data_IF_581327015693
#
_entry.id   IF_581327015693
#
_cell.length_a   1.000
_cell.length_b   1.000
_cell.length_c   1.000
_cell.angle_alpha   90.00
_cell.angle_beta   90.00
_cell.angle_gamma   90.00
#
_symmetry.space_group_name_H-M   'P 1'
#
loop_
_entity.id
_entity.type
_entity.pdbx_description
1 polymer ?
#
# COMPACT_ATOMS: atom_id res chain seq x y z
N UNK A 1 7.57 -20.67 6.03
CA UNK A 1 7.52 -19.88 5.02
C UNK A 1 7.60 -18.54 5.06
N UNK A 2 8.36 -17.84 4.84
CA UNK A 2 8.11 -16.29 5.00
C UNK A 2 7.16 -15.56 4.28
N UNK A 3 6.48 -14.79 5.01
CA UNK A 3 5.16 -13.87 4.57
C UNK A 3 5.74 -13.70 3.69
N UNK A 4 5.43 -13.46 2.40
CA UNK A 4 5.43 -11.98 1.17
C UNK A 4 4.86 -10.97 1.92
N UNK A 5 5.27 -9.91 1.45
CA UNK A 5 4.87 -9.01 1.39
C UNK A 5 5.23 -7.67 0.26
N UNK A 6 4.33 -7.13 0.03
CA UNK A 6 3.66 -6.18 -0.69
C UNK A 6 4.47 -4.50 -0.24
N UNK A 7 5.44 -4.38 -0.84
CA UNK A 7 6.02 -2.46 -0.54
C UNK A 7 4.84 -1.92 -1.48
N UNK A 8 3.88 -0.88 -0.45
CA UNK A 8 2.91 0.26 -1.09
C UNK A 8 3.63 1.19 -0.83
N UNK A 9 4.75 1.54 -1.04
CA UNK A 9 5.52 3.03 -0.57
C UNK A 9 6.14 3.63 0.61
N UNK A 10 6.98 4.13 0.86
CA UNK A 10 7.72 5.34 1.69
C UNK A 10 8.16 3.58 2.53
N UNK A 11 8.41 2.03 2.76
CA UNK A 11 8.75 1.49 3.34
C UNK A 11 7.65 0.82 3.99
N UNK A 12 6.28 1.12 3.76
CA UNK A 12 5.13 0.42 3.79
C UNK A 12 5.06 -0.27 3.31
N UNK A 13 4.79 -1.90 4.35
CA UNK A 13 4.21 -2.53 3.80
C UNK A 13 3.14 -3.68 4.14
N UNK A 14 2.34 -4.34 3.06
CA UNK A 14 1.06 -4.87 3.45
C UNK A 14 1.45 -6.81 2.87
N UNK A 15 0.60 -7.32 3.88
CA UNK A 15 0.97 -8.86 3.60
C UNK A 15 0.33 -9.01 2.72
N UNK A 16 1.15 -9.99 1.34
CA UNK A 16 -0.04 -10.49 0.47
C UNK A 16 -1.23 -11.31 0.45
N UNK A 17 -0.75 -12.36 1.38
CA UNK A 17 -2.20 -13.30 1.53
C UNK A 17 -3.26 -12.50 2.31
N UNK A 18 -3.27 -11.04 2.49
CA UNK A 18 -4.28 -10.03 2.96
C UNK A 18 -4.97 -9.42 2.21
N UNK A 19 -4.23 -9.22 1.02
CA UNK A 19 -4.55 -8.29 -0.18
C UNK A 19 -5.80 -8.80 -0.78
N UNK A 20 -7.18 -7.91 -0.48
CA UNK A 20 -8.68 -8.62 -1.19
C UNK A 20 -8.68 -8.01 -2.75
N UNK A 21 -8.10 -6.56 -2.75
CA UNK A 21 -8.17 -5.93 -3.89
C UNK A 21 -7.26 -4.56 -3.85
N UNK A 22 -7.39 -4.37 -5.33
CA UNK A 22 -6.35 -3.02 -5.93
C UNK A 22 -7.49 -2.34 -6.60
N UNK A 23 -7.63 -0.84 -6.18
CA UNK A 23 -8.67 -0.02 -6.95
C UNK A 23 -7.59 1.66 -6.70
N UNK A 24 -8.04 1.87 -7.74
CA UNK A 24 -7.80 3.32 -8.28
C UNK A 24 -8.66 4.24 -7.30
N UNK A 25 -8.24 5.65 -6.70
CA UNK A 25 -8.67 6.61 -5.86
C UNK A 25 -9.08 7.45 -6.07
N UNK A 26 -9.64 7.31 -7.65
CA UNK A 26 -9.89 8.31 -8.61
C UNK A 26 -11.31 8.53 -8.93
N UNK A 27 -12.28 7.68 -8.48
CA UNK A 27 -13.69 8.18 -8.06
C UNK A 27 -14.42 8.56 -7.06
N UNK A 28 -15.49 9.38 -7.26
CA UNK A 28 -16.00 10.33 -5.77
C UNK A 28 -16.32 9.21 -5.00
N UNK A 29 -17.01 8.07 -5.10
CA UNK A 29 -17.78 6.74 -4.18
C UNK A 29 -16.38 6.27 -3.49
N UNK A 30 -14.83 6.33 -4.23
CA UNK A 30 -13.71 5.32 -3.86
C UNK A 30 -13.45 6.62 -2.49
N UNK A 31 -13.43 7.97 -2.58
CA UNK A 31 -12.42 9.21 -2.13
C UNK A 31 -13.80 9.51 -0.90
N UNK A 32 -14.92 9.08 -0.69
CA UNK A 32 -15.35 8.85 0.13
C UNK A 32 -15.81 7.59 1.18
N UNK A 33 -15.26 6.36 0.41
CA UNK A 33 -15.76 4.95 1.47
C UNK A 33 -13.97 5.32 2.13
N UNK A 34 -12.52 6.14 1.30
CA UNK A 34 -11.76 6.19 2.66
C UNK A 34 -11.99 7.04 3.42
N UNK A 35 -12.83 8.34 3.37
CA UNK A 35 -13.12 9.23 4.25
C UNK A 35 -13.76 8.41 5.97
N UNK A 36 -14.74 7.66 5.39
CA UNK A 36 -15.28 6.53 5.94
C UNK A 36 -14.46 6.17 6.77
N UNK A 37 -13.36 4.96 6.58
CA UNK A 37 -12.80 4.59 6.91
C UNK A 37 -12.00 5.05 7.92
N UNK A 38 -11.41 6.44 7.57
CA UNK A 38 -10.44 7.59 8.23
C UNK A 38 -11.23 7.84 9.24
N UNK A 39 -12.44 7.92 9.66
CA UNK A 39 -13.30 7.92 10.52
C UNK A 39 -13.13 7.10 11.65
N UNK A 40 -13.56 6.06 11.25
CA UNK A 40 -13.93 4.63 11.64
C UNK A 40 -12.61 4.00 12.36
N UNK A 41 -11.44 4.68 12.35
CA UNK A 41 -9.92 4.19 12.87
C UNK A 41 -9.96 3.08 11.92
N UNK A 42 -9.92 2.57 10.80
CA UNK A 42 -9.87 1.40 10.03
C UNK A 42 -8.69 2.02 8.76
N UNK A 43 -8.54 2.88 8.58
CA UNK A 43 -7.31 3.59 7.68
C UNK A 43 -6.30 3.55 8.25
N UNK A 44 -5.01 2.75 6.96
CA UNK A 44 -3.47 2.60 7.15
C UNK A 44 -3.57 3.77 6.00
N UNK A 45 -2.51 4.75 6.71
CA UNK A 45 -2.07 5.65 5.60
C UNK A 45 -0.80 5.54 5.32
N UNK A 46 -0.59 5.02 4.42
CA UNK A 46 0.94 4.95 3.21
C UNK A 46 0.86 5.37 2.52
N UNK A 47 0.75 6.96 2.05
CA UNK A 47 0.69 7.78 1.50
C UNK A 47 1.81 8.73 1.53
N UNK A 48 2.54 8.63 2.84
CA UNK A 48 3.17 9.98 3.69
C UNK A 48 2.61 11.74 3.20
N UNK A 49 1.80 11.63 3.54
CA UNK A 49 1.02 13.41 2.77
C UNK A 49 0.78 13.40 1.18
N UNK A 50 1.80 11.95 0.68
CA UNK A 50 1.26 12.24 -0.95
C UNK A 50 -0.04 12.32 -1.30
N UNK A 51 -0.74 12.70 -2.31
CA UNK A 51 -1.53 12.32 -2.93
C UNK A 51 -2.00 10.59 -3.26
N UNK A 52 -3.06 10.02 -2.80
CA UNK A 52 -3.39 9.06 -2.66
C UNK A 52 -3.93 8.46 -4.00
N UNK A 53 -3.38 7.53 -4.77
CA UNK A 53 -3.29 7.32 -6.17
C UNK A 53 -4.17 5.78 -6.25
N UNK A 54 -3.85 5.01 -5.17
CA UNK A 54 -4.94 3.69 -5.00
C UNK A 54 -5.30 3.67 -3.48
N UNK A 55 -6.16 2.42 -3.17
CA UNK A 55 -6.47 2.18 -2.53
C UNK A 55 -6.42 0.27 -2.32
N UNK A 56 -6.00 0.15 -1.44
CA UNK A 56 -5.72 -1.77 -1.05
C UNK A 56 -6.53 -2.07 -0.04
N UNK A 57 -7.76 -3.04 -0.46
CA UNK A 57 -8.34 -3.85 0.22
C UNK A 57 -7.96 -4.83 1.09
N UNK A 58 -7.92 -4.96 2.24
CA UNK A 58 -7.29 -6.02 3.53
C UNK A 58 -8.20 -6.72 3.53
N UNK A 59 -7.82 -7.72 4.18
CA UNK A 59 -8.68 -8.91 5.00
C UNK A 59 -8.86 -8.66 6.70
N UNK A 60 -10.02 -8.67 6.86
CA UNK A 60 -10.36 -7.96 8.50
C UNK A 60 -11.63 -6.40 8.07
N UNK A 61 -11.40 -6.47 6.94
CA UNK A 61 -11.71 -5.22 6.32
C UNK A 61 -10.86 -3.85 7.10
N UNK A 62 -9.77 -3.95 7.19
CA UNK A 62 -8.67 -2.50 6.96
C UNK A 62 -8.82 -2.34 5.55
N UNK A 63 -7.99 -0.74 5.35
CA UNK A 63 -8.07 -0.46 4.17
C UNK A 63 -7.01 0.18 4.48
N UNK A 64 -6.11 0.08 3.37
CA UNK A 64 -5.11 1.33 3.05
C UNK A 64 -4.46 1.87 2.08
N UNK A 65 -4.21 2.95 2.34
CA UNK A 65 -4.05 3.95 1.02
C UNK A 65 -2.69 4.02 0.54
N UNK A 66 -2.37 4.34 -0.84
CA UNK A 66 -1.05 4.47 -1.84
C UNK A 66 -0.67 5.68 -2.29
N UNK A 67 0.51 5.87 -1.96
CA UNK A 67 0.92 7.08 -3.59
C UNK A 67 1.21 6.29 -4.72
N UNK A 68 1.58 5.21 -4.70
CA UNK A 68 1.56 4.41 -6.05
C UNK A 68 0.23 4.16 -6.92
N UNK A 69 0.10 3.89 -7.84
CA UNK A 69 -0.81 3.53 -8.64
C UNK A 69 -0.74 1.67 -8.52
N UNK A 70 -2.47 1.74 -8.60
CA UNK A 70 -2.85 0.30 -8.33
C UNK A 70 -1.92 -0.60 -9.70
N UNK A 71 -1.88 -0.08 -10.69
CA UNK A 71 -0.90 -0.85 -12.01
C UNK A 71 0.16 -1.26 -11.54
N UNK A 72 0.93 -0.10 -10.91
CA UNK A 72 2.53 -0.13 -10.18
C UNK A 72 2.61 -1.47 -9.22
N UNK A 73 1.59 -1.47 -7.92
CA UNK A 73 0.86 -2.72 -7.24
C UNK A 73 0.69 -4.09 -7.88
N UNK A 74 -0.13 -4.09 -8.69
CA UNK A 74 -0.60 -4.94 -9.88
C UNK A 74 1.00 -5.71 -10.16
N UNK A 75 1.38 -5.27 -10.51
CA UNK A 75 2.96 -5.61 -11.45
C UNK A 75 4.00 -6.00 -10.72
N UNK A 76 4.02 -5.48 -9.11
CA UNK A 76 4.94 -5.86 -8.36
C UNK A 76 4.41 -7.04 -7.56
N UNK A 77 2.90 -7.58 -7.18
CA UNK A 77 2.63 -8.10 -7.01
C UNK A 77 3.06 -10.03 -7.62
N UNK A 78 2.46 -9.57 -9.05
CA UNK A 78 2.94 -10.49 -9.87
C UNK A 78 4.51 -10.91 -9.97
N UNK A 79 5.65 -10.02 -9.77
CA UNK A 79 7.14 -10.03 -10.15
C UNK A 79 7.24 -10.47 -8.85
N UNK A 80 6.91 -10.57 -7.58
CA UNK A 80 7.89 -10.64 -6.28
C UNK A 80 8.11 -11.99 -6.22
N UNK A 81 9.73 -12.41 -6.28
CA UNK A 81 10.05 -13.90 -6.01
C UNK A 81 10.44 -13.53 -4.60
N UNK A 82 9.82 -15.31 -4.30
CA UNK A 82 10.00 -15.27 -2.64
C UNK A 82 10.92 -14.56 -2.09
N UNK A 83 11.46 -13.29 -1.61
CA UNK A 83 12.21 -12.76 -0.63
C UNK A 83 12.01 -11.32 -0.23
N UNK A 84 11.43 -10.28 0.87
CA UNK A 84 11.56 -8.90 0.59
C UNK A 84 12.80 -8.84 1.27
N UNK A 85 13.57 -8.20 0.17
CA UNK A 85 14.50 -7.17 0.30
C UNK A 85 14.69 -5.75 0.45
N UNK A 86 15.01 -5.54 1.54
CA UNK A 86 14.79 -4.13 2.27
C UNK A 86 16.46 -3.51 1.99
N UNK A 87 16.15 -2.63 0.84
CA UNK A 87 17.02 -1.62 0.86
C UNK A 87 17.19 -0.33 1.77
N UNK A 88 18.15 -0.84 2.52
CA UNK A 88 18.16 0.06 3.32
C UNK A 88 19.62 0.86 2.87
N UNK A 89 19.60 1.30 1.44
CA UNK A 89 20.28 2.70 1.72
C UNK A 89 20.40 4.00 1.88
N UNK A 90 20.07 4.05 3.66
CA UNK A 90 20.36 5.92 3.73
C UNK A 90 21.13 6.41 2.93
N UNK A 91 21.01 7.16 2.38
CA UNK A 91 21.67 7.71 1.56
C UNK A 91 22.82 9.07 2.94
N UNK A 92 24.14 8.14 3.11
CA UNK A 92 24.76 8.43 3.98
C UNK A 92 25.47 9.64 2.99
N UNK A 93 25.27 11.14 3.76
CA UNK A 93 25.98 12.27 3.50
C UNK A 93 27.25 12.13 3.98
N UNK A 94 28.08 12.63 3.30
CA UNK A 94 29.82 13.19 3.61
C UNK A 94 30.20 13.05 2.17
N UNK A 95 31.05 12.97 1.58
CA UNK A 95 31.93 15.19 1.91
C UNK A 95 31.03 15.82 0.80
#
# INVERSE_FOLDING_TARGET
MQPIALNVGFYNFVLVDKVIALVSSDSAPMRRLVQEFRKSGRLIDATQGRKTKSVIFLEGGHLATSALSQETLAKRLVSAPAAVETDDEAEEAED
#
